data_IF_007633190125
#
_entry.id   IF_007633190125
#
_cell.length_a   1.000
_cell.length_b   1.000
_cell.length_c   1.000
_cell.angle_alpha   90.00
_cell.angle_beta   90.00
_cell.angle_gamma   90.00
#
_symmetry.space_group_name_H-M   'P 1'
#
loop_
_entity.id
_entity.type
_entity.pdbx_description
1 polymer ?
#
# COMPACT_ATOMS: atom_id res chain seq x y z
N UNK A 1 5.25 3.09 12.84
CA UNK A 1 4.56 3.89 13.44
C UNK A 1 2.99 3.65 12.74
N UNK A 2 2.86 3.60 11.47
CA UNK A 2 1.85 3.65 10.60
C UNK A 2 1.33 2.27 10.85
N UNK A 3 2.29 1.12 11.00
CA UNK A 3 1.51 -0.21 11.36
C UNK A 3 0.20 -0.33 12.17
N UNK A 4 1.22 0.12 13.66
CA UNK A 4 0.12 0.31 14.79
C UNK A 4 -0.87 0.66 14.96
N UNK A 5 -0.78 1.87 13.83
CA UNK A 5 -2.22 2.33 13.64
C UNK A 5 -3.55 1.54 13.53
N UNK A 6 -3.05 1.13 11.98
CA UNK A 6 -3.62 -0.03 10.93
C UNK A 6 -3.88 -1.34 11.98
N UNK A 7 -2.74 -1.75 12.41
CA UNK A 7 -3.69 -2.99 13.49
C UNK A 7 -4.47 -2.38 14.53
N UNK A 8 -4.57 -1.27 15.29
CA UNK A 8 -5.34 -1.00 16.01
C UNK A 8 -7.00 -0.84 15.63
N UNK A 9 -6.80 -0.13 14.17
CA UNK A 9 -7.70 0.02 13.41
C UNK A 9 -8.81 -1.14 13.37
N UNK A 10 -8.49 -2.00 13.35
CA UNK A 10 -9.04 -3.67 13.20
C UNK A 10 -8.12 -4.57 13.92
N UNK A 11 -8.70 -4.51 15.27
CA UNK A 11 -7.94 -5.71 15.95
C UNK A 11 -7.88 -7.26 15.55
N UNK A 12 -8.86 -7.40 14.46
CA UNK A 12 -9.59 -8.79 13.98
C UNK A 12 -8.86 -9.26 12.48
N UNK A 13 -8.19 -7.52 12.21
CA UNK A 13 -7.71 -7.97 10.94
C UNK A 13 -6.29 -8.58 11.21
N UNK A 14 -5.49 -9.16 9.83
CA UNK A 14 -4.38 -9.84 9.74
C UNK A 14 -3.30 -8.48 9.07
N UNK A 15 -2.25 -8.19 9.72
CA UNK A 15 -1.66 -7.12 9.22
C UNK A 15 -0.16 -7.61 8.82
N UNK A 16 0.41 -7.25 7.37
CA UNK A 16 1.91 -7.91 7.27
C UNK A 16 2.41 -6.07 7.06
N UNK A 17 3.41 -6.27 7.49
CA UNK A 17 4.16 -5.30 7.53
C UNK A 17 5.72 -5.40 6.95
N UNK A 18 5.86 -4.92 5.62
CA UNK A 18 7.71 -5.18 5.29
C UNK A 18 8.36 -3.95 5.66
N UNK A 19 9.66 -4.75 5.53
CA UNK A 19 10.63 -3.65 6.08
C UNK A 19 12.11 -4.13 5.51
N UNK A 20 12.81 -3.22 4.43
CA UNK A 20 13.96 -3.70 3.84
C UNK A 20 15.34 -3.38 4.85
N UNK A 21 15.32 -2.29 6.02
CA UNK A 21 16.48 -2.35 6.72
C UNK A 21 16.21 -2.96 7.51
N UNK A 22 16.82 -4.16 8.85
CA UNK A 22 16.79 -4.99 9.41
C UNK A 22 17.07 -4.18 10.85
N UNK A 23 17.53 -3.04 11.14
CA UNK A 23 17.89 -2.04 11.80
C UNK A 23 15.89 -1.41 12.27
N UNK A 24 15.86 -1.37 11.23
CA UNK A 24 14.37 -0.48 11.89
C UNK A 24 13.13 -1.54 12.01
N UNK A 25 13.18 -2.58 11.22
CA UNK A 25 12.31 -3.77 11.40
C UNK A 25 12.59 -3.99 12.75
N UNK A 26 13.37 -4.21 13.52
CA UNK A 26 13.91 -4.60 14.85
C UNK A 26 13.07 -3.67 16.03
N UNK A 27 13.05 -2.15 15.26
CA UNK A 27 13.09 -1.13 16.48
C UNK A 27 11.20 -1.12 16.24
N UNK A 28 10.47 -1.88 15.19
CA UNK A 28 9.01 -1.73 14.94
C UNK A 28 8.49 -2.93 15.70
N UNK A 29 9.54 -4.00 16.16
CA UNK A 29 9.13 -5.00 16.63
C UNK A 29 8.86 -4.66 18.00
N UNK A 30 9.80 -4.11 18.31
CA UNK A 30 10.16 -3.58 20.32
C UNK A 30 8.93 -2.60 20.27
N UNK A 31 8.36 -1.87 19.44
CA UNK A 31 7.15 -1.31 19.22
C UNK A 31 5.86 -2.08 19.32
N UNK A 32 5.71 -2.84 19.04
CA UNK A 32 4.32 -3.91 18.61
C UNK A 32 4.62 -4.58 20.18
N UNK A 33 5.88 -4.98 20.74
CA UNK A 33 5.99 -5.48 22.03
C UNK A 33 5.28 -4.45 23.20
N UNK A 34 6.13 -3.20 22.93
CA UNK A 34 5.31 -2.29 23.80
C UNK A 34 4.24 -2.39 23.56
N UNK A 35 3.61 -2.06 22.43
CA UNK A 35 2.15 -1.51 22.66
C UNK A 35 1.07 -2.77 22.67
N UNK A 36 1.43 -3.95 23.14
CA UNK A 36 0.68 -5.38 23.15
C UNK A 36 0.03 -5.51 21.74
N UNK A 37 0.47 -5.13 20.49
CA UNK A 37 -0.31 -5.60 19.49
C UNK A 37 0.27 -6.74 18.67
N UNK A 38 -0.73 -7.80 18.76
CA UNK A 38 -0.41 -9.05 18.49
C UNK A 38 -0.89 -9.60 16.87
N UNK A 39 -1.80 -8.86 16.20
CA UNK A 39 -1.64 -8.82 14.61
C UNK A 39 -1.13 -8.22 13.47
N UNK A 40 -0.06 -8.02 14.04
CA UNK A 40 1.17 -7.94 13.09
C UNK A 40 2.11 -8.97 12.52
N UNK A 41 2.44 -8.79 11.53
CA UNK A 41 3.69 -10.21 11.13
C UNK A 41 4.36 -9.35 10.42
N UNK A 42 5.92 -8.81 10.94
CA UNK A 42 6.86 -8.34 10.05
C UNK A 42 7.30 -9.28 9.53
N UNK A 43 7.41 -8.83 8.10
CA UNK A 43 7.85 -9.49 7.11
C UNK A 43 9.71 -8.45 6.83
N UNK A 44 10.63 -8.83 7.19
CA UNK A 44 12.21 -8.12 7.13
C UNK A 44 12.90 -8.58 5.88
N UNK A 45 13.62 -7.43 5.10
CA UNK A 45 14.62 -8.08 3.87
C UNK A 45 13.96 -7.29 2.69
N UNK A 46 14.94 -7.52 1.78
CA UNK A 46 14.22 -7.00 0.48
C UNK A 46 12.80 -7.29 0.02
N UNK A 47 12.20 -5.94 -0.52
CA UNK A 47 10.99 -6.24 -1.16
C UNK A 47 10.97 -7.22 -2.00
N UNK A 48 12.14 -7.53 -3.44
CA UNK A 48 12.42 -8.42 -4.36
C UNK A 48 11.82 -9.59 -3.99
N UNK A 49 12.18 -10.04 -2.85
CA UNK A 49 12.49 -11.67 -2.20
C UNK A 49 11.33 -11.69 -1.50
N UNK A 50 10.98 -10.50 -0.98
CA UNK A 50 10.13 -10.99 0.41
C UNK A 50 8.04 -11.07 0.02
N UNK A 51 8.27 -9.88 -1.15
CA UNK A 51 6.51 -10.04 -1.75
C UNK A 51 6.04 -10.50 -2.54
N UNK A 52 6.76 -11.30 -3.43
CA UNK A 52 5.98 -12.66 -4.33
C UNK A 52 6.01 -13.71 -3.64
N UNK A 53 7.04 -14.56 -2.11
CA UNK A 53 6.24 -15.44 -1.56
C UNK A 53 5.02 -14.92 -0.43
N UNK A 54 5.27 -14.12 0.32
CA UNK A 54 3.88 -13.48 0.86
C UNK A 54 2.81 -13.09 -0.02
N UNK A 55 2.42 -12.50 -0.93
CA UNK A 55 1.55 -12.65 -1.94
C UNK A 55 0.94 -13.94 -2.42
N UNK A 56 2.04 -15.28 -2.87
CA UNK A 56 1.44 -16.09 -2.78
C UNK A 56 0.68 -17.15 -2.04
N UNK A 57 1.30 -16.41 -0.56
CA UNK A 57 0.40 -17.55 0.85
C UNK A 57 -0.82 -16.98 1.06
N UNK A 58 -0.72 -15.46 0.54
CA UNK A 58 -2.22 -14.35 0.77
C UNK A 58 -2.61 -14.20 -0.67
N UNK A 59 -3.67 -15.18 -1.23
CA UNK A 59 -4.34 -14.59 -2.81
C UNK A 59 -5.03 -13.05 -2.64
N UNK A 60 -5.21 -12.54 -1.37
CA UNK A 60 -6.23 -11.42 -1.46
C UNK A 60 -5.90 -10.19 -0.68
N UNK A 61 -5.75 -9.29 -1.06
CA UNK A 61 -5.14 -7.89 0.10
C UNK A 61 -7.05 -7.31 -0.29
N UNK A 62 -6.45 -6.87 1.15
CA UNK A 62 -8.45 -6.22 1.17
C UNK A 62 -7.81 -4.24 0.99
N UNK A 63 -7.08 -4.28 1.68
CA UNK A 63 -6.08 -2.99 1.66
C UNK A 63 -4.52 -3.02 1.74
N UNK A 64 -3.61 -2.20 1.00
CA UNK A 64 -2.48 -2.11 1.15
C UNK A 64 -2.41 -0.23 1.52
N UNK A 65 -0.81 0.38 1.94
CA UNK A 65 -0.85 1.46 2.14
C UNK A 65 1.14 1.19 1.79
N UNK A 66 1.48 2.00 0.72
CA UNK A 66 2.77 1.64 -0.04
C UNK A 66 3.19 3.20 0.40
N UNK A 67 4.42 3.07 1.59
CA UNK A 67 5.75 3.93 1.77
C UNK A 67 6.84 3.44 1.39
N UNK A 68 7.43 3.49 0.19
CA UNK A 68 8.63 2.83 0.13
C UNK A 68 8.93 3.19 -1.02
N UNK A 69 10.67 3.42 -1.28
CA UNK A 69 11.11 3.29 -2.59
C UNK A 69 11.13 5.05 -3.58
N UNK A 70 9.53 5.46 -3.08
CA UNK A 70 9.47 6.57 -3.92
C UNK A 70 9.95 6.84 -5.00
N UNK A 71 10.20 5.93 -5.76
CA UNK A 71 10.85 6.08 -7.14
C UNK A 71 9.62 5.49 -8.22
N UNK A 72 9.65 5.95 -9.63
CA UNK A 72 9.07 5.25 -10.31
C UNK A 72 8.18 4.26 -10.31
N UNK A 73 9.35 3.51 -11.42
CA UNK A 73 9.57 1.97 -11.22
C UNK A 73 9.12 1.18 -10.07
N UNK A 74 10.29 1.30 -8.91
CA UNK A 74 9.38 0.18 -7.53
C UNK A 74 7.90 0.12 -7.56
N UNK A 75 7.36 2.03 -7.62
CA UNK A 75 6.32 2.18 -7.02
C UNK A 75 4.93 1.52 -7.96
N UNK A 76 5.26 1.40 -9.32
CA UNK A 76 4.43 0.65 -10.40
C UNK A 76 4.76 -0.78 -10.45
N UNK A 77 5.84 -1.31 -9.69
CA UNK A 77 5.97 -2.60 -9.62
C UNK A 77 5.25 -2.82 -8.75
N UNK A 78 5.12 -2.56 -7.45
CA UNK A 78 4.25 -2.73 -6.39
C UNK A 78 3.08 -2.85 -6.46
N UNK A 79 2.27 -1.51 -6.81
CA UNK A 79 1.31 -1.38 -8.08
C UNK A 79 0.36 -2.89 -8.15
N UNK A 80 1.30 -2.95 -9.28
CA UNK A 80 1.16 -4.22 -10.44
C UNK A 80 1.22 -5.80 -9.51
N UNK A 81 2.02 -5.60 -8.49
CA UNK A 81 1.73 -6.82 -7.79
C UNK A 81 0.60 -7.42 -6.71
N UNK A 82 0.28 -6.10 -6.34
CA UNK A 82 -0.78 -5.47 -5.44
C UNK A 82 -1.96 -5.66 -6.64
N UNK A 83 -2.16 -5.75 -7.63
CA UNK A 83 -3.32 -5.26 -8.72
C UNK A 83 -3.82 -7.03 -8.38
N UNK A 84 -2.91 -8.01 -8.93
CA UNK A 84 -2.79 -9.30 -9.22
C UNK A 84 -3.62 -9.98 -8.49
N UNK A 85 -3.62 -8.91 -6.86
CA UNK A 85 -4.09 -10.05 -5.36
C UNK A 85 -5.20 -8.79 -5.37
N UNK A 86 -6.01 -7.71 -5.88
CA UNK A 86 -6.91 -7.08 -5.58
C UNK A 86 -8.13 -7.86 -6.03
N UNK A 87 -9.35 -7.26 -5.31
CA UNK A 87 -11.24 -7.63 -5.35
C UNK A 87 -10.96 -5.97 -5.64
N UNK A 88 -12.80 -6.01 -5.89
CA UNK A 88 -13.71 -4.78 -5.76
C UNK A 88 -13.55 -4.27 -4.77
N UNK A 89 -13.66 -4.47 -3.61
CA UNK A 89 -13.57 -4.02 -2.53
C UNK A 89 -12.09 -3.77 -1.61
N UNK A 90 -11.03 -3.86 -2.80
CA UNK A 90 -9.36 -3.82 -2.37
C UNK A 90 -9.79 -1.92 -2.42
N UNK A 91 -8.58 -1.14 -1.43
CA UNK A 91 -8.09 0.15 -1.62
C UNK A 91 -6.35 -0.32 -1.31
N UNK A 92 -6.35 0.46 -2.32
CA UNK A 92 -4.51 1.00 -2.31
C UNK A 92 -4.53 1.81 -1.88
N UNK A 93 -3.38 2.52 -0.79
CA UNK A 93 -3.16 3.76 -0.41
C UNK A 93 -1.59 4.20 -1.10
N UNK A 94 -1.08 5.03 -1.54
CA UNK A 94 0.20 5.61 -1.98
C UNK A 94 0.91 6.59 -1.30
N UNK A 95 1.94 6.64 -0.28
CA UNK A 95 2.27 8.01 0.23
C UNK A 95 3.33 8.77 -0.50
N UNK A 96 3.65 10.37 -1.04
CA UNK A 96 4.36 10.78 -1.13
C UNK A 96 3.89 10.85 -3.09
N UNK A 97 2.78 10.71 -3.00
CA UNK A 97 2.26 11.05 -4.76
C UNK A 97 3.07 12.18 -5.37
N UNK A 98 2.56 13.48 -4.51
CA UNK A 98 3.52 14.46 -5.83
C UNK A 98 4.73 15.02 -4.90
N UNK A 99 6.04 14.05 -4.39
CA UNK A 99 7.17 14.31 -4.11
C UNK A 99 7.98 14.73 -4.70
N UNK A 100 8.13 13.90 -6.06
CA UNK A 100 8.90 14.18 -7.16
C UNK A 100 8.53 13.87 -8.51
N UNK A 101 9.11 14.19 -9.76
CA UNK A 101 8.08 14.25 -10.82
C UNK A 101 7.96 12.64 -11.07
N UNK A 102 9.39 11.36 -10.57
CA UNK A 102 9.20 10.18 -10.97
C UNK A 102 7.77 9.79 -9.97
N UNK A 103 7.52 10.53 -8.87
CA UNK A 103 6.24 9.99 -8.21
C UNK A 103 5.05 10.79 -8.91
N UNK A 104 4.98 11.68 -9.60
CA UNK A 104 4.00 12.17 -10.45
C UNK A 104 3.56 11.71 -11.76
N UNK A 105 4.63 11.28 -12.04
CA UNK A 105 4.64 9.79 -13.50
C UNK A 105 4.30 8.72 -12.88
N UNK A 106 4.13 8.21 -11.65
CA UNK A 106 3.89 7.03 -11.17
C UNK A 106 2.03 7.37 -11.10
N UNK A 107 2.00 8.20 -10.40
CA UNK A 107 0.66 8.65 -9.91
C UNK A 107 -0.34 8.50 -11.34
N UNK A 108 0.21 9.29 -11.96
CA UNK A 108 -0.86 9.63 -13.56
C UNK A 108 -0.91 8.03 -14.14
N UNK A 109 0.55 7.42 -14.32
CA UNK A 109 0.28 5.79 -14.69
C UNK A 109 -0.66 5.11 -13.94
N UNK A 110 -0.53 5.03 -12.51
CA UNK A 110 -1.28 4.35 -11.72
C UNK A 110 -2.84 4.53 -11.96
N UNK A 111 -3.37 5.91 -11.90
CA UNK A 111 -4.77 6.71 -12.28
C UNK A 111 -5.29 6.18 -13.92
N UNK A 112 -4.18 6.18 -15.21
CA UNK A 112 -4.57 5.61 -16.26
C UNK A 112 -4.72 3.97 -16.85
N UNK A 113 -4.70 3.51 -15.44
CA UNK A 113 -3.81 2.05 -15.61
C UNK A 113 -5.56 1.68 -16.04
N UNK A 114 -6.22 0.53 -16.81
CA UNK A 114 -7.52 0.33 -17.22
C UNK A 114 -8.29 -0.57 -15.99
N UNK A 115 -7.34 -1.26 -14.87
CA UNK A 115 -8.47 -1.56 -14.08
C UNK A 115 -8.88 -0.78 -12.73
N UNK A 116 -8.10 0.35 -13.10
CA UNK A 116 -8.58 1.72 -11.67
C UNK A 116 -9.67 2.43 -12.34
N UNK A 117 -10.42 2.28 -11.74
CA UNK A 117 -12.06 2.64 -11.61
C UNK A 117 -12.37 4.49 -11.11
N UNK A 118 -11.88 4.53 -9.72
CA UNK A 118 -11.39 5.69 -8.57
C UNK A 118 -10.22 5.95 -8.40
N UNK A 119 -10.12 7.18 -7.82
CA UNK A 119 -8.80 7.57 -7.36
C UNK A 119 -8.83 9.14 -7.03
N UNK A 120 -9.07 9.30 -5.27
CA UNK A 120 -8.62 10.46 -5.04
C UNK A 120 -7.49 10.46 -4.50
N UNK A 121 -6.69 11.92 -4.59
CA UNK A 121 -5.85 12.89 -4.20
C UNK A 121 -6.00 13.55 -3.40
N UNK A 122 -5.27 13.33 -2.36
CA UNK A 122 -5.20 14.08 -0.62
C UNK A 122 -4.08 15.04 -1.06
N UNK A 123 -3.34 15.35 -2.06
CA UNK A 123 -1.82 16.18 -2.26
C UNK A 123 -0.70 15.35 -1.57
N UNK A 124 -0.95 14.72 -0.41
CA UNK A 124 0.17 13.89 0.42
C UNK A 124 0.01 12.48 0.00
N UNK A 125 -1.29 11.59 -0.32
CA UNK A 125 -1.67 10.55 -0.42
C UNK A 125 -2.73 10.43 -1.81
N UNK A 126 -2.27 9.70 -2.32
CA UNK A 126 -3.42 9.14 -3.02
C UNK A 126 -4.03 7.60 -3.32
N UNK A 127 -5.58 7.86 -3.17
CA UNK A 127 -5.94 6.71 -2.72
C UNK A 127 -6.68 5.94 -4.41
N UNK A 128 -6.66 4.31 -4.26
CA UNK A 128 -7.03 3.88 -5.34
C UNK A 128 -7.92 2.80 -5.15
N UNK A 129 -9.07 2.84 -5.71
CA UNK A 129 -9.94 1.29 -5.83
C UNK A 129 -10.04 1.41 -7.29
N UNK A 130 -10.38 -0.24 -6.82
CA UNK A 130 -10.92 -1.06 -7.76
C UNK A 130 -12.70 -1.54 -7.68
N UNK A 131 -13.24 -1.29 -8.93
CA UNK A 131 -14.61 -1.58 -8.63
C UNK A 131 -15.48 -1.98 -10.23
N UNK A 132 -15.80 -2.96 -10.15
CA UNK A 132 -16.74 -3.75 -11.51
C UNK A 132 -17.98 -2.84 -11.34
N UNK A 133 -18.74 -2.33 -10.25
CA UNK A 133 -19.95 -1.56 -10.46
C UNK A 133 -19.34 0.08 -10.66
N UNK A 134 -18.41 0.47 -11.11
CA UNK A 134 -18.30 2.21 -11.50
C UNK A 134 -17.87 2.16 -12.95
N UNK A 135 -18.49 2.09 -13.97
CA UNK A 135 -18.51 2.49 -15.57
C UNK A 135 -18.00 3.28 -15.56
N UNK A 136 -17.48 4.07 -15.03
CA UNK A 136 -16.94 5.38 -15.67
C UNK A 136 -16.00 5.98 -14.64
N UNK A 137 -14.78 6.22 -14.97
CA UNK A 137 -13.24 6.13 -14.13
C UNK A 137 -13.68 7.65 -13.52
N UNK A 138 -13.56 7.60 -12.51
CA UNK A 138 -13.47 8.99 -11.54
C UNK A 138 -11.76 9.33 -10.88
N UNK A 139 -11.94 10.53 -11.25
CA UNK A 139 -10.26 11.10 -10.31
C UNK A 139 -10.68 12.03 -9.74
N UNK A 140 -10.56 12.61 -8.32
CA UNK A 140 -10.96 13.57 -7.87
C UNK A 140 -9.65 13.91 -6.96
N UNK A 141 -9.28 15.39 -7.38
CA UNK A 141 -8.56 16.13 -6.34
C UNK A 141 -9.22 17.20 -5.52
N UNK A 142 -8.98 16.54 -4.25
CA UNK A 142 -9.04 17.25 -3.02
C UNK A 142 -8.19 18.66 -2.95
N UNK A 143 -8.90 19.96 -3.06
CA UNK A 143 -8.14 21.30 -3.10
C UNK A 143 -9.25 21.77 -1.55
N UNK A 144 -7.92 22.03 -0.79
CA UNK A 144 -8.70 22.76 0.42
C UNK A 144 -7.64 23.96 0.15
#
# INVERSE_FOLDING_TARGET
ITTAYLACGNGKAKVFTCEGAQQIASIAEKNFNQLNIKNVTLVPGDFAATLPPLFAAHKKIDFSFVDGNHRKLPTLQYFQQLLAHSTNTTILVFDDIHWSQEMEAAWLAIQQHPAVTLTIDLFFIGIVCISDNLKVKQHFILRY
#
